data_IF_440757432536
#
_entry.id   IF_440757432536
#
_cell.length_a   1.000
_cell.length_b   1.000
_cell.length_c   1.000
_cell.angle_alpha   90.00
_cell.angle_beta   90.00
_cell.angle_gamma   90.00
#
_symmetry.space_group_name_H-M   'P 1'
#
loop_
_entity.id
_entity.type
_entity.pdbx_description
1 polymer ?
#
# COMPACT_ATOMS: atom_id res chain seq x y z
N UNK A 1 7.35 -21.66 3.23
CA UNK A 1 6.56 -19.78 2.39
C UNK A 1 7.81 -19.39 2.20
N UNK A 2 8.37 -18.31 1.30
CA UNK A 2 9.30 -17.63 1.19
C UNK A 2 9.88 -16.22 1.65
N UNK A 3 10.79 -16.04 1.92
CA UNK A 3 11.51 -14.45 1.69
C UNK A 3 11.72 -14.07 0.12
N UNK A 4 11.18 -13.26 0.30
CA UNK A 4 11.66 -12.24 -0.84
C UNK A 4 12.27 -11.62 -0.85
N UNK A 5 13.47 -11.05 -1.89
CA UNK A 5 14.59 -10.16 -1.71
C UNK A 5 14.61 -9.37 -3.29
N UNK A 6 14.46 -8.12 -2.80
CA UNK A 6 14.81 -7.55 -4.51
C UNK A 6 16.44 -6.50 -4.20
N UNK A 7 17.30 -6.80 -4.75
CA UNK A 7 18.62 -6.08 -4.88
C UNK A 7 18.75 -5.59 -6.45
N UNK A 8 18.57 -3.64 -6.33
CA UNK A 8 18.76 -2.95 -6.95
C UNK A 8 18.09 -3.09 -8.35
N UNK A 9 16.70 -3.08 -8.31
CA UNK A 9 16.07 -3.39 -9.20
C UNK A 9 15.47 -2.06 -10.03
N UNK A 10 15.50 -2.24 -11.40
CA UNK A 10 15.48 -0.92 -12.27
C UNK A 10 13.88 -1.31 -13.27
N UNK A 11 13.54 -0.58 -13.66
CA UNK A 11 12.68 -0.99 -14.45
C UNK A 11 12.45 0.39 -15.14
N UNK A 12 12.80 0.37 -16.81
CA UNK A 12 12.49 1.86 -18.06
C UNK A 12 11.38 1.03 -18.99
N UNK A 13 11.50 1.79 -19.52
CA UNK A 13 10.13 1.80 -20.50
C UNK A 13 10.88 3.15 -21.73
N UNK A 14 10.48 2.18 -22.65
CA UNK A 14 10.90 2.59 -24.34
C UNK A 14 10.23 4.49 -23.90
N UNK A 15 10.46 5.62 -24.74
CA UNK A 15 9.58 6.46 -24.70
C UNK A 15 8.32 6.66 -26.28
N UNK A 16 6.94 6.41 -25.52
CA UNK A 16 5.76 6.59 -27.01
C UNK A 16 6.20 7.90 -28.10
N UNK A 17 6.95 8.94 -27.76
CA UNK A 17 7.29 9.83 -28.63
C UNK A 17 8.29 9.82 -30.09
N UNK A 18 7.23 9.25 -31.05
CA UNK A 18 7.52 8.65 -32.17
C UNK A 18 7.91 9.78 -33.47
N UNK A 19 8.56 10.94 -32.86
CA UNK A 19 9.10 12.12 -33.74
C UNK A 19 10.42 12.05 -33.32
N UNK A 20 10.90 11.63 -34.01
CA UNK A 20 12.34 12.19 -34.38
C UNK A 20 12.55 13.28 -34.98
N UNK A 21 13.13 14.01 -33.93
CA UNK A 21 13.83 15.27 -34.35
C UNK A 21 15.28 14.92 -34.88
N UNK A 22 15.19 14.75 -35.96
CA UNK A 22 17.22 14.65 -36.15
C UNK A 22 17.85 15.55 -36.11
N UNK A 23 18.75 14.82 -35.08
CA UNK A 23 19.82 15.44 -34.65
C UNK A 23 20.32 15.84 -33.50
N UNK A 24 20.82 14.96 -32.47
CA UNK A 24 21.84 14.46 -31.65
C UNK A 24 21.94 13.18 -30.89
N UNK A 25 22.84 12.76 -31.80
CA UNK A 25 23.25 11.40 -31.01
C UNK A 25 23.26 11.86 -29.39
N UNK A 26 22.78 11.30 -28.32
CA UNK A 26 23.17 10.61 -27.18
C UNK A 26 21.86 10.67 -26.06
N UNK A 27 21.85 9.41 -25.63
CA UNK A 27 20.94 9.19 -24.75
C UNK A 27 19.31 8.68 -25.00
N UNK A 28 19.06 7.49 -24.73
CA UNK A 28 17.80 6.77 -25.13
C UNK A 28 16.72 7.67 -24.19
N UNK A 29 15.95 7.74 -25.14
CA UNK A 29 14.57 8.51 -24.33
C UNK A 29 13.48 7.80 -23.14
N UNK A 30 14.46 6.81 -22.37
CA UNK A 30 13.65 5.67 -21.69
C UNK A 30 13.05 6.29 -20.58
N UNK A 31 11.79 6.12 -19.92
CA UNK A 31 11.20 6.56 -19.26
C UNK A 31 11.59 5.90 -18.00
N UNK A 32 12.34 6.18 -16.92
CA UNK A 32 12.88 5.34 -15.63
C UNK A 32 11.59 5.30 -14.76
N UNK A 33 11.07 4.04 -14.41
CA UNK A 33 9.87 3.73 -13.57
C UNK A 33 10.20 3.67 -12.06
N UNK A 34 10.92 2.37 -12.54
CA UNK A 34 11.67 1.75 -10.77
C UNK A 34 13.50 2.40 -10.90
N UNK A 35 13.95 2.90 -9.68
CA UNK A 35 15.13 3.32 -9.71
C UNK A 35 15.82 2.69 -8.45
N UNK A 36 16.27 1.84 -8.66
CA UNK A 36 17.06 1.20 -7.85
C UNK A 36 16.70 0.75 -6.17
N UNK A 37 15.53 -0.15 -6.61
CA UNK A 37 14.77 -0.54 -5.65
C UNK A 37 15.31 -1.90 -5.05
N UNK A 38 15.65 -1.68 -3.36
CA UNK A 38 16.33 -2.32 -2.48
C UNK A 38 14.75 -2.69 -1.56
N UNK A 39 14.61 -4.26 -1.10
CA UNK A 39 13.33 -4.11 -0.32
C UNK A 39 13.75 -5.75 -0.09
N UNK A 40 13.95 -6.12 1.29
CA UNK A 40 13.81 -7.56 1.60
C UNK A 40 12.33 -7.78 2.67
N UNK A 41 11.68 -8.74 2.22
CA UNK A 41 10.08 -9.30 2.29
C UNK A 41 10.59 -10.72 3.39
N UNK A 42 10.28 -10.73 4.85
CA UNK A 42 10.64 -11.63 5.56
C UNK A 42 9.13 -12.80 5.16
N UNK A 43 9.50 -14.31 5.45
CA UNK A 43 8.79 -15.49 5.35
C UNK A 43 8.27 -14.80 6.08
N UNK A 44 6.86 -15.31 5.93
CA UNK A 44 5.26 -14.58 6.20
C UNK A 44 5.12 -13.52 6.31
N UNK A 45 5.72 -12.68 6.30
CA UNK A 45 5.83 -11.34 6.38
C UNK A 45 4.56 -10.39 5.17
N UNK A 46 3.64 -9.11 6.40
CA UNK A 46 2.81 -8.89 5.03
C UNK A 46 3.21 -7.12 4.96
N UNK A 47 3.91 -7.36 3.68
CA UNK A 47 4.61 -6.38 3.73
C UNK A 47 3.19 -4.85 2.61
N UNK A 48 3.09 -4.10 2.62
CA UNK A 48 1.89 -3.04 2.01
C UNK A 48 3.06 -2.20 1.16
N UNK A 49 2.96 -1.59 0.20
CA UNK A 49 3.70 -0.87 -0.56
C UNK A 49 2.66 0.10 -1.18
N UNK A 50 2.86 1.40 -0.24
CA UNK A 50 2.11 2.65 -1.10
C UNK A 50 2.61 3.74 -1.58
N UNK A 51 2.02 4.15 -1.72
CA UNK A 51 2.23 6.00 -2.14
C UNK A 51 1.36 6.11 -3.52
N UNK A 52 2.13 8.08 -4.17
CA UNK A 52 1.28 8.29 -5.08
C UNK A 52 0.64 7.40 -5.86
N UNK A 53 -0.16 7.66 -7.44
CA UNK A 53 -0.36 6.96 -8.55
C UNK A 53 0.65 7.01 -9.48
N UNK A 54 0.92 6.51 -9.72
CA UNK A 54 2.32 6.47 -11.14
C UNK A 54 3.74 6.33 -10.58
N UNK A 55 3.63 6.55 -8.78
CA UNK A 55 5.51 5.99 -8.50
C UNK A 55 5.47 4.40 -8.85
N UNK A 56 4.98 3.37 -9.28
CA UNK A 56 5.86 2.51 -10.00
C UNK A 56 5.39 0.85 -9.09
N UNK A 57 4.52 1.08 -8.06
CA UNK A 57 4.62 -0.10 -6.94
C UNK A 57 3.57 -0.96 -7.72
N UNK A 58 2.43 -0.96 -8.82
CA UNK A 58 1.83 -1.96 -9.69
C UNK A 58 3.00 -2.53 -10.78
N UNK A 59 3.78 -1.78 -11.04
CA UNK A 59 5.08 -2.12 -11.98
C UNK A 59 6.26 -3.31 -11.09
N UNK A 60 6.34 -2.66 -10.28
CA UNK A 60 7.10 -3.48 -9.07
C UNK A 60 6.39 -5.25 -8.82
N UNK A 61 5.01 -4.85 -8.41
CA UNK A 61 4.26 -5.94 -8.44
C UNK A 61 4.21 -7.22 -9.12
N UNK A 62 4.15 -6.55 -10.53
CA UNK A 62 4.25 -7.42 -12.03
C UNK A 62 5.52 -7.64 -12.43
N UNK A 63 6.74 -7.20 -11.79
CA UNK A 63 8.26 -7.66 -11.76
C UNK A 63 8.21 -8.86 -11.11
N UNK A 64 7.72 -8.65 -9.87
CA UNK A 64 7.80 -9.95 -9.07
C UNK A 64 6.90 -11.02 -9.64
N UNK A 65 6.01 -10.95 -10.40
CA UNK A 65 4.70 -12.06 -11.10
C UNK A 65 5.66 -12.48 -12.00
N UNK A 66 6.55 -11.82 -12.70
CA UNK A 66 6.67 -12.20 -13.87
C UNK A 66 6.05 -11.73 -15.13
N UNK A 67 5.23 -10.93 -14.95
CA UNK A 67 4.74 -10.33 -15.74
C UNK A 67 4.74 -8.89 -16.96
N UNK A 68 6.27 -8.48 -16.27
CA UNK A 68 6.79 -7.62 -16.81
C UNK A 68 8.70 -8.04 -16.97
N UNK A 69 9.51 -7.58 -18.03
CA UNK A 69 10.82 -7.56 -17.65
C UNK A 69 11.41 -6.52 -16.86
N UNK A 70 12.34 -6.95 -16.02
CA UNK A 70 12.91 -5.86 -15.63
C UNK A 70 14.33 -5.22 -16.02
N UNK A 71 14.56 -4.54 -16.09
CA UNK A 71 15.94 -3.84 -16.82
C UNK A 71 17.31 -4.16 -16.18
N UNK A 72 17.18 -4.18 -14.75
CA UNK A 72 18.32 -4.60 -14.19
C UNK A 72 18.14 -4.82 -12.97
N UNK A 73 19.18 -5.59 -11.85
CA UNK A 73 19.17 -5.88 -10.81
C UNK A 73 18.67 -7.42 -10.40
N UNK A 74 17.81 -7.78 -8.83
CA UNK A 74 18.10 -9.33 -9.10
C UNK A 74 16.30 -9.28 -7.93
N UNK A 75 16.18 -10.40 -8.31
CA UNK A 75 14.65 -10.64 -7.26
C UNK A 75 14.61 -12.26 -7.43
N UNK A 76 14.53 -12.37 -5.87
CA UNK A 76 14.50 -13.97 -5.13
C UNK A 76 13.68 -13.90 -5.04
N UNK A 77 13.10 -15.52 -4.35
CA UNK A 77 12.23 -15.77 -3.79
C UNK A 77 12.65 -17.17 -2.64
N UNK A 78 12.51 -16.93 -1.29
CA UNK A 78 13.42 -18.30 -0.87
C UNK A 78 15.00 -18.00 -1.34
N UNK A 79 15.43 -19.52 -2.06
CA UNK A 79 17.02 -18.89 -2.56
C UNK A 79 16.89 -18.78 -3.26
N UNK A 80 15.88 -19.15 -4.35
CA UNK A 80 15.87 -18.84 -5.74
C UNK A 80 15.70 -17.65 -6.56
N UNK A 81 16.62 -17.24 -7.18
CA UNK A 81 16.46 -16.47 -8.41
C UNK A 81 15.32 -16.44 -9.21
N UNK A 82 14.65 -15.77 -9.65
CA UNK A 82 13.51 -15.70 -10.25
C UNK A 82 13.75 -15.14 -11.49
N UNK A 83 14.30 -14.10 -12.09
CA UNK A 83 14.64 -13.14 -12.74
C UNK A 83 13.92 -13.80 -14.23
N UNK A 84 14.78 -15.12 -14.85
CA UNK A 84 14.22 -15.26 -16.07
C UNK A 84 13.55 -16.38 -16.37
N UNK A 85 12.40 -16.74 -14.96
CA UNK A 85 11.55 -17.73 -14.54
C UNK A 85 10.30 -17.22 -14.78
N UNK A 86 9.50 -17.66 -16.16
CA UNK A 86 8.03 -17.41 -16.55
C UNK A 86 7.09 -17.36 -15.18
N UNK A 87 6.04 -16.88 -15.42
CA UNK A 87 5.55 -16.60 -14.19
C UNK A 87 4.85 -17.71 -13.40
N UNK A 88 4.39 -19.00 -14.85
CA UNK A 88 4.03 -20.60 -14.58
C UNK A 88 5.01 -21.28 -12.66
N UNK A 89 6.17 -20.68 -13.14
CA UNK A 89 7.77 -20.79 -12.72
C UNK A 89 8.00 -20.81 -11.28
N UNK A 90 7.73 -19.16 -10.76
CA UNK A 90 7.88 -18.70 -9.92
C UNK A 90 6.91 -19.11 -8.76
N UNK A 91 6.00 -19.89 -8.76
CA UNK A 91 4.78 -20.45 -7.28
C UNK A 91 4.78 -19.50 -6.67
N UNK A 92 3.91 -18.08 -7.50
CA UNK A 92 3.67 -17.02 -7.01
C UNK A 92 1.98 -16.64 -7.29
N UNK A 93 1.08 -16.47 -6.62
CA UNK A 93 -0.23 -16.18 -6.70
C UNK A 93 -0.04 -14.82 -6.88
N UNK A 94 -1.16 -13.93 -7.80
CA UNK A 94 -1.60 -13.07 -7.85
C UNK A 94 -2.72 -12.59 -8.09
N UNK A 95 -3.93 -11.09 -7.14
CA UNK A 95 -5.22 -10.86 -7.72
C UNK A 95 -4.82 -9.82 -7.69
N UNK A 96 -5.66 -9.56 -9.16
CA UNK A 96 -5.50 -8.17 -9.62
C UNK A 96 -6.66 -7.42 -9.67
N UNK A 97 -6.42 -5.97 -9.55
CA UNK A 97 -7.92 -4.93 -9.16
C UNK A 97 -9.11 -4.95 -9.94
N UNK A 98 -8.43 -6.17 -10.55
CA UNK A 98 -10.00 -6.18 -11.72
C UNK A 98 -10.72 -7.95 -11.47
N UNK A 99 -9.79 -8.52 -10.60
CA UNK A 99 -10.28 -9.81 -9.72
C UNK A 99 -9.86 -10.90 -11.24
N UNK A 100 -10.05 -10.21 -12.48
CA UNK A 100 -9.60 -10.75 -13.33
C UNK A 100 -10.44 -12.29 -13.22
N UNK A 101 -11.86 -12.50 -13.08
CA UNK A 101 -12.59 -14.13 -13.44
C UNK A 101 -12.85 -14.20 -14.45
N UNK A 102 -12.75 -15.28 -14.91
CA UNK A 102 -13.24 -16.03 -16.37
C UNK A 102 -14.73 -16.23 -15.69
N UNK A 103 -15.53 -15.20 -17.14
CA UNK A 103 -17.09 -14.90 -17.07
C UNK A 103 -17.73 -15.75 -16.99
N UNK A 104 -17.49 -16.85 -18.05
CA UNK A 104 -17.94 -17.87 -18.30
C UNK A 104 -18.15 -19.14 -17.42
N UNK A 105 -16.96 -19.39 -16.67
CA UNK A 105 -16.90 -20.42 -15.39
C UNK A 105 -17.47 -19.73 -14.26
N UNK A 106 -18.11 -21.10 -13.44
CA UNK A 106 -18.48 -20.99 -12.18
C UNK A 106 -17.55 -20.76 -11.55
N UNK A 107 -18.19 -20.33 -10.15
CA UNK A 107 -16.92 -20.02 -9.11
C UNK A 107 -16.23 -21.16 -8.87
N UNK A 108 -16.65 -22.65 -8.51
CA UNK A 108 -15.91 -23.96 -8.46
C UNK A 108 -15.46 -23.72 -9.61
N UNK A 109 -15.28 -23.81 -10.86
CA UNK A 109 -14.11 -23.79 -11.75
C UNK A 109 -13.49 -22.63 -11.98
N UNK A 110 -13.74 -21.27 -11.64
CA UNK A 110 -12.52 -20.27 -11.02
C UNK A 110 -11.79 -20.82 -10.31
N UNK A 111 -11.82 -21.48 -8.67
CA UNK A 111 -10.67 -21.79 -8.21
C UNK A 111 -10.45 -22.94 -8.57
N UNK A 112 -10.93 -23.95 -9.04
CA UNK A 112 -10.21 -25.12 -10.17
C UNK A 112 -9.59 -25.08 -10.94
N UNK A 113 -9.44 -23.97 -11.58
CA UNK A 113 -8.69 -23.62 -13.10
C UNK A 113 -7.48 -23.78 -12.51
N UNK A 114 -6.23 -23.23 -11.80
CA UNK A 114 -5.25 -23.48 -11.47
C UNK A 114 -4.69 -25.15 -11.08
N UNK A 115 -5.83 -25.63 -10.24
CA UNK A 115 -5.12 -26.69 -9.61
C UNK A 115 -5.24 -27.56 -10.51
N UNK A 116 -6.32 -27.50 -11.60
CA UNK A 116 -6.30 -28.69 -12.48
C UNK A 116 -4.67 -28.44 -13.77
N UNK A 117 -4.44 -27.41 -14.06
CA UNK A 117 -3.26 -26.66 -14.93
C UNK A 117 -2.23 -27.77 -13.90
N UNK A 118 -1.89 -27.64 -12.70
CA UNK A 118 -0.83 -27.72 -12.25
C UNK A 118 -0.82 -29.27 -12.16
N UNK A 119 -1.55 -29.84 -11.83
CA UNK A 119 -1.71 -31.70 -11.86
C UNK A 119 -1.68 -32.05 -13.73
N UNK A 120 -1.67 -30.83 -14.50
CA UNK A 120 -1.61 -31.56 -16.12
C UNK A 120 0.10 -31.58 -16.52
N UNK A 121 0.79 -30.06 -15.85
CA UNK A 121 2.03 -30.19 -16.35
C UNK A 121 2.71 -31.00 -15.35
N UNK A 122 2.44 -32.07 -14.53
CA UNK A 122 2.81 -33.52 -13.71
C UNK A 122 3.24 -34.62 -14.41
N UNK A 123 1.88 -34.86 -15.23
CA UNK A 123 1.72 -35.87 -16.40
C UNK A 123 2.24 -35.80 -17.46
N UNK A 124 3.54 -34.79 -18.29
CA UNK A 124 3.97 -35.18 -18.98
C UNK A 124 4.90 -36.17 -19.27
N UNK A 125 4.93 -36.80 -18.19
CA UNK A 125 5.72 -38.12 -18.12
C UNK A 125 4.84 -39.72 -18.40
N UNK A 126 3.70 -39.38 -18.18
CA UNK A 126 2.93 -40.67 -18.34
C UNK A 126 2.44 -41.17 -19.41
N UNK A 127 2.38 -42.74 -19.94
CA UNK A 127 1.80 -42.93 -21.00
C UNK A 127 0.98 -42.50 -21.70
N UNK A 128 0.91 -41.87 -23.24
CA UNK A 128 -0.92 -41.81 -23.61
C UNK A 128 -1.89 -42.56 -23.18
N UNK A 129 -1.45 -43.82 -23.33
CA UNK A 129 -2.75 -44.68 -23.22
C UNK A 129 -3.48 -44.84 -21.76
N UNK A 130 -3.11 -44.58 -20.54
CA UNK A 130 -3.62 -44.52 -19.36
C UNK A 130 -4.36 -43.00 -19.91
N UNK A 131 -3.86 -42.29 -20.17
CA UNK A 131 -4.72 -40.46 -20.38
C UNK A 131 -6.13 -40.54 -21.33
N UNK A 132 -6.05 -41.41 -22.51
CA UNK A 132 -7.00 -42.00 -23.41
C UNK A 132 -7.74 -42.74 -22.48
N UNK A 133 -7.86 -43.83 -21.87
CA UNK A 133 -8.61 -44.40 -20.96
C UNK A 133 -9.40 -43.74 -19.73
N UNK A 134 -8.72 -42.43 -19.31
CA UNK A 134 -9.11 -41.82 -18.33
C UNK A 134 -10.32 -41.15 -18.78
N UNK A 135 -9.89 -40.59 -20.08
CA UNK A 135 -10.97 -39.62 -20.66
C UNK A 135 -12.26 -40.36 -21.35
N UNK A 136 -12.14 -41.29 -22.23
CA UNK A 136 -13.22 -41.95 -22.64
C UNK A 136 -13.93 -42.27 -21.40
N UNK A 137 -13.97 -42.85 -20.18
CA UNK A 137 -14.67 -42.93 -18.67
C UNK A 137 -15.41 -41.69 -18.31
N UNK A 138 -14.64 -40.85 -18.68
CA UNK A 138 -15.27 -39.63 -17.81
C UNK A 138 -16.35 -38.55 -19.35
N UNK A 139 -15.83 -39.43 -20.78
CA UNK A 139 -16.48 -38.54 -21.59
C UNK A 139 -17.95 -39.92 -21.53
N UNK A 140 -18.06 -40.81 -21.35
CA UNK A 140 -18.75 -41.69 -21.25
C UNK A 140 -19.62 -41.46 -19.84
N UNK A 141 -19.44 -41.47 -19.01
CA UNK A 141 -20.37 -41.27 -17.60
C UNK A 141 -20.54 -39.71 -17.37
N UNK A 142 -20.00 -38.75 -18.28
CA UNK A 142 -20.43 -37.25 -18.32
C UNK A 142 -22.35 -37.02 -18.73
N UNK A 143 -22.83 -38.07 -19.08
CA UNK A 143 -24.84 -37.54 -19.41
C UNK A 143 -25.31 -38.44 -17.87
N UNK A 144 -24.20 -39.12 -17.16
CA UNK A 144 -24.64 -39.76 -15.89
C UNK A 144 -25.09 -38.75 -14.80
N UNK A 145 -26.27 -39.21 -14.16
CA UNK A 145 -26.45 -38.33 -12.45
C UNK A 145 -25.28 -38.32 -11.83
N UNK A 146 -24.87 -36.84 -11.24
CA UNK A 146 -23.57 -36.91 -10.28
C UNK A 146 -23.46 -37.81 -9.58
N UNK A 147 -24.15 -38.63 -8.72
CA UNK A 147 -23.83 -40.00 -7.96
C UNK A 147 -23.27 -41.09 -9.21
N UNK A 148 -23.32 -40.74 -10.27
CA UNK A 148 -22.96 -42.45 -11.04
C UNK A 148 -21.99 -41.63 -11.84
N UNK A 149 -21.30 -40.68 -11.91
CA UNK A 149 -20.21 -39.72 -12.72
C UNK A 149 -18.89 -40.19 -12.30
N UNK A 150 -18.14 -40.99 -12.77
CA UNK A 150 -16.27 -41.38 -12.61
C UNK A 150 -15.91 -40.02 -12.67
N UNK A 151 -15.57 -39.93 -11.12
CA UNK A 151 -14.37 -38.66 -11.27
C UNK A 151 -13.29 -39.20 -10.99
N UNK A 152 -12.21 -39.05 -11.53
CA UNK A 152 -10.74 -39.08 -11.78
C UNK A 152 -10.54 -38.65 -10.76
N UNK A 153 -8.95 -39.68 -9.51
CA UNK A 153 -8.65 -39.71 -8.63
C UNK A 153 -8.02 -37.87 -8.69
N UNK A 154 -7.96 -37.41 -9.54
CA UNK A 154 -7.14 -35.99 -9.52
C UNK A 154 -8.52 -34.82 -9.08
N UNK A 155 -9.53 -34.95 -9.96
CA UNK A 155 -10.76 -34.41 -10.00
C UNK A 155 -11.20 -34.55 -8.05
N UNK A 156 -10.90 -35.64 -8.10
CA UNK A 156 -11.47 -35.49 -5.90
C UNK A 156 -10.34 -34.79 -5.61
N UNK A 157 -9.19 -35.00 -5.73
CA UNK A 157 -8.32 -34.12 -4.92
C UNK A 157 -8.64 -32.42 -5.01
N UNK A 158 -8.85 -32.12 -6.50
CA UNK A 158 -9.33 -30.61 -6.86
C UNK A 158 -10.51 -30.55 -6.04
N UNK A 159 -11.66 -31.29 -5.79
CA UNK A 159 -12.65 -30.97 -5.77
C UNK A 159 -12.46 -30.96 -3.77
N UNK A 160 -11.96 -31.78 -3.29
CA UNK A 160 -11.22 -31.54 -1.70
C UNK A 160 -10.79 -30.04 -1.36
N UNK A 161 -9.76 -29.53 -2.63
CA UNK A 161 -9.24 -28.34 -2.01
C UNK A 161 -9.95 -27.17 -2.84
N UNK A 162 -10.92 -27.66 -3.51
CA UNK A 162 -11.83 -26.47 -3.98
C UNK A 162 -12.90 -26.24 -2.77
N UNK A 163 -13.06 -27.52 -1.86
CA UNK A 163 -14.02 -27.17 -0.90
C UNK A 163 -14.05 -26.60 0.09
N UNK A 164 -12.52 -27.16 0.34
CA UNK A 164 -11.47 -26.53 1.59
C UNK A 164 -11.44 -24.90 1.69
N UNK A 165 -10.85 -24.43 0.35
CA UNK A 165 -11.11 -23.15 0.14
C UNK A 165 -12.30 -22.30 -0.01
N UNK A 166 -13.06 -22.76 -0.18
CA UNK A 166 -14.86 -22.53 -0.11
C UNK A 166 -15.08 -22.11 1.12
N UNK A 167 -14.96 -23.17 2.19
CA UNK A 167 -15.32 -23.15 3.64
C UNK A 167 -14.64 -22.01 4.41
N UNK A 168 -13.07 -21.85 3.96
CA UNK A 168 -12.48 -21.03 4.61
C UNK A 168 -12.94 -19.85 4.06
N UNK A 169 -13.65 -19.33 2.79
CA UNK A 169 -13.36 -18.03 2.60
C UNK A 169 -15.19 -17.90 2.57
N UNK A 170 -15.76 -18.63 3.04
CA UNK A 170 -17.54 -18.65 3.25
C UNK A 170 -18.09 -18.66 2.02
N UNK A 171 -18.04 -19.04 0.73
CA UNK A 171 -18.30 -18.95 -0.37
C UNK A 171 -18.94 -20.49 -0.97
N UNK A 172 -19.03 -21.54 -0.06
CA UNK A 172 -19.65 -22.95 -0.18
C UNK A 172 -20.87 -22.68 -1.30
N UNK A 173 -21.89 -21.74 -0.45
CA UNK A 173 -23.37 -21.56 -1.49
C UNK A 173 -23.31 -21.05 -3.08
N UNK A 174 -21.91 -20.15 -3.00
CA UNK A 174 -21.72 -19.88 -4.10
C UNK A 174 -20.99 -20.42 -5.46
N UNK A 175 -20.69 -22.04 -5.17
CA UNK A 175 -19.80 -22.91 -6.20
C UNK A 175 -20.10 -23.12 -7.01
N UNK A 176 -21.66 -23.33 -7.71
CA UNK A 176 -22.53 -22.84 -8.55
C UNK A 176 -22.63 -22.22 -9.50
N UNK A 177 -22.32 -20.50 -8.75
CA UNK A 177 -23.08 -19.30 -9.79
C UNK A 177 -21.71 -18.74 -9.97
N UNK A 178 -22.27 -18.02 -11.55
CA UNK A 178 -21.06 -17.30 -12.52
C UNK A 178 -20.90 -16.19 -11.77
N UNK A 179 -19.48 -15.25 -12.23
CA UNK A 179 -19.28 -14.03 -11.23
C UNK A 179 -20.31 -12.89 -11.51
N UNK A 180 -20.78 -12.98 -12.70
CA UNK A 180 -22.30 -11.65 -12.89
C UNK A 180 -23.11 -12.18 -12.07
N UNK A 181 -23.41 -12.87 -11.15
CA UNK A 181 -24.88 -13.33 -9.85
C UNK A 181 -23.67 -12.87 -8.68
N UNK A 182 -22.67 -12.55 -9.00
CA UNK A 182 -21.79 -12.18 -7.67
C UNK A 182 -21.81 -10.72 -7.08
N UNK A 183 -21.93 -10.32 -5.91
CA UNK A 183 -21.23 -9.15 -5.65
C UNK A 183 -20.25 -8.53 -5.70
N UNK A 184 -19.72 -7.34 -5.51
CA UNK A 184 -18.14 -7.27 -5.74
C UNK A 184 -17.28 -7.94 -4.45
N UNK A 185 -17.65 -7.74 -3.29
CA UNK A 185 -16.86 -9.17 -2.39
C UNK A 185 -17.24 -10.38 -2.48
N UNK A 186 -18.20 -10.36 -2.98
CA UNK A 186 -18.59 -12.24 -3.45
C UNK A 186 -16.93 -12.29 -4.82
N UNK A 187 -17.05 -11.50 -5.32
CA UNK A 187 -16.12 -11.67 -6.76
C UNK A 187 -14.60 -11.79 -6.06
N UNK A 188 -14.16 -11.12 -4.98
CA UNK A 188 -13.18 -10.40 -5.24
C UNK A 188 -12.50 -11.93 -3.63
N UNK A 189 -13.14 -12.31 -2.64
CA UNK A 189 -13.68 -13.81 -1.82
C UNK A 189 -12.79 -15.12 -3.36
N UNK A 190 -13.80 -14.72 -4.00
CA UNK A 190 -13.67 -15.70 -5.58
C UNK A 190 -12.10 -16.04 -5.83
N UNK A 191 -11.56 -14.44 -6.01
CA UNK A 191 -9.96 -13.91 -6.79
C UNK A 191 -9.45 -14.60 -5.84
N UNK A 192 -9.34 -14.44 -4.70
CA UNK A 192 -8.54 -14.80 -3.12
C UNK A 192 -8.97 -16.60 -3.48
N UNK A 193 -9.50 -17.00 -3.67
CA UNK A 193 -9.99 -18.32 -3.28
C UNK A 193 -9.17 -19.01 -4.85
N UNK A 194 -9.25 -18.50 -5.68
CA UNK A 194 -8.66 -19.03 -7.11
C UNK A 194 -7.02 -18.95 -6.69
N UNK A 195 -7.02 -17.40 -6.18
CA UNK A 195 -5.16 -17.84 -5.73
C UNK A 195 -4.48 -18.55 -4.54
N UNK A 196 -5.56 -18.89 -3.62
CA UNK A 196 -5.15 -19.52 -2.13
C UNK A 196 -4.78 -21.38 -2.41
N UNK A 197 -5.90 -21.72 -3.74
CA UNK A 197 -6.43 -23.11 -3.88
C UNK A 197 -4.25 -23.62 -4.29
N UNK A 198 -3.96 -22.94 -4.83
CA UNK A 198 -2.58 -23.66 -5.67
C UNK A 198 -1.68 -23.18 -4.23
N UNK A 199 -1.87 -23.08 -2.90
CA UNK A 199 -0.94 -22.89 -2.04
C UNK A 199 0.30 -22.06 -2.39
N UNK A 200 0.19 -21.12 -2.53
CA UNK A 200 1.48 -20.10 -3.23
C UNK A 200 2.50 -20.21 -2.36
N UNK A 201 3.46 -19.72 -2.43
CA UNK A 201 5.05 -19.29 -1.57
C UNK A 201 4.58 -17.90 -1.10
N UNK A 202 4.27 -17.29 -2.55
CA UNK A 202 4.14 -15.95 -2.12
C UNK A 202 3.02 -15.33 -2.91
N UNK A 203 2.34 -14.26 -2.20
CA UNK A 203 0.78 -13.86 -2.39
C UNK A 203 1.18 -12.13 -3.03
N UNK A 204 0.72 -12.10 -3.86
CA UNK A 204 0.77 -11.00 -4.62
C UNK A 204 -0.81 -9.96 -4.56
N UNK A 205 -1.12 -8.75 -4.18
CA UNK A 205 -2.39 -8.14 -4.40
C UNK A 205 -2.28 -6.78 -4.89
N UNK A 206 -3.05 -6.49 -6.25
CA UNK A 206 -2.25 -5.11 -6.67
C UNK A 206 -3.56 -4.58 -6.54
N UNK A 207 -3.89 -3.77 -5.74
CA UNK A 207 -5.54 -2.43 -5.30
C UNK A 207 -6.59 -3.90 -4.86
N UNK A 208 -6.74 -4.68 -4.35
CA UNK A 208 -7.98 -5.64 -4.64
C UNK A 208 -9.11 -5.43 -3.85
N UNK A 209 -8.87 -4.11 -3.12
CA UNK A 209 -10.00 -3.56 -2.11
C UNK A 209 -11.02 -2.33 -3.34
N UNK A 210 -10.29 -1.84 -4.11
CA UNK A 210 -10.23 -0.55 -4.64
C UNK A 210 -11.86 -0.18 -5.50
N UNK A 211 -12.48 -1.51 -5.39
CA UNK A 211 -13.71 -1.49 -6.08
C UNK A 211 -15.06 -2.05 -5.37
N UNK A 212 -14.31 -2.16 -3.74
CA UNK A 212 -15.56 -1.94 -3.07
C UNK A 212 -16.13 -0.88 -2.25
N UNK A 213 -17.29 -0.79 -1.98
CA UNK A 213 -18.12 0.34 -0.97
C UNK A 213 -17.29 0.23 0.56
N UNK A 214 -17.19 1.72 1.44
CA UNK A 214 -16.82 1.71 2.50
C UNK A 214 -16.61 0.38 3.55
N UNK A 215 -17.51 0.38 3.19
CA UNK A 215 -18.42 -0.61 4.58
C UNK A 215 -17.69 -1.95 4.59
N UNK A 216 -18.05 -2.57 3.17
CA UNK A 216 -17.41 -4.03 2.67
C UNK A 216 -16.15 -3.80 2.74
N UNK A 217 -15.20 -2.91 2.29
CA UNK A 217 -14.21 -2.56 2.68
C UNK A 217 -13.13 -2.85 3.82
N UNK A 218 -13.88 -2.53 5.05
CA UNK A 218 -13.46 -2.18 5.97
C UNK A 218 -13.57 -4.01 6.89
N UNK A 219 -15.10 -4.44 6.13
CA UNK A 219 -14.69 -6.03 6.35
C UNK A 219 -14.06 -7.42 5.84
N UNK A 220 -14.17 -6.36 4.84
CA UNK A 220 -12.55 -7.27 3.70
C UNK A 220 -11.48 -7.37 4.08
N UNK A 221 -10.81 -6.05 4.83
CA UNK A 221 -9.63 -5.98 5.22
C UNK A 221 -9.37 -6.86 6.47
N UNK A 222 -10.30 -6.85 7.21
CA UNK A 222 -10.09 -7.83 8.38
C UNK A 222 -10.10 -9.04 8.03
N UNK A 223 -10.59 -9.21 7.10
CA UNK A 223 -10.63 -11.09 6.23
C UNK A 223 -9.74 -11.37 5.84
N UNK A 224 -9.16 -10.36 4.96
CA UNK A 224 -7.36 -10.49 4.26
C UNK A 224 -6.41 -10.87 5.34
N UNK A 225 -5.90 -10.19 6.20
CA UNK A 225 -5.43 -10.11 7.41
C UNK A 225 -6.12 -11.48 8.44
N UNK A 226 -6.85 -11.47 9.10
CA UNK A 226 -7.08 -13.34 8.87
C UNK A 226 -6.31 -13.98 8.57
N UNK A 227 -6.74 -14.01 7.24
CA UNK A 227 -6.50 -15.18 5.98
C UNK A 227 -5.17 -15.53 6.18
N UNK A 228 -4.00 -14.39 5.98
CA UNK A 228 -3.41 -14.48 5.52
C UNK A 228 -2.14 -14.57 7.44
N UNK A 229 -2.59 -14.26 8.05
CA UNK A 229 -2.04 -14.72 9.35
C UNK A 229 -1.74 -16.40 9.40
N UNK A 230 -3.38 -17.06 8.95
CA UNK A 230 -4.09 -18.38 9.39
C UNK A 230 -3.13 -19.03 8.25
N UNK A 231 -2.49 -18.75 7.02
CA UNK A 231 -2.22 -19.06 6.09
C UNK A 231 -0.79 -19.36 6.24
N UNK A 232 0.13 -18.31 6.87
CA UNK A 232 1.50 -17.64 6.77
C UNK A 232 2.20 -17.78 5.72
N UNK A 233 1.42 -16.75 4.86
CA UNK A 233 1.76 -16.75 3.35
C UNK A 233 2.68 -15.78 3.37
N UNK A 234 3.81 -15.26 3.14
CA UNK A 234 4.40 -13.59 2.13
C UNK A 234 3.73 -13.39 1.50
N UNK A 235 3.33 -11.94 2.05
CA UNK A 235 1.93 -11.33 1.09
C UNK A 235 2.95 -10.31 0.79
N UNK A 236 2.36 -9.84 -0.70
CA UNK A 236 2.86 -7.98 -0.60
C UNK A 236 1.37 -7.54 -0.66
N UNK A 237 0.99 -6.60 -0.70
CA UNK A 237 -0.09 -5.71 -0.95
C UNK A 237 0.43 -4.21 -1.30
N UNK A 238 -0.10 -4.02 -2.97
CA UNK A 238 -0.43 -2.79 -3.05
C UNK A 238 -1.79 -1.40 -2.65
N UNK A 239 -1.72 -0.70 -2.73
CA UNK A 239 -2.44 0.44 -2.10
C UNK A 239 -2.72 2.10 -2.33
N UNK A 240 -3.44 2.72 -2.00
CA UNK A 240 -3.14 3.70 -2.58
C UNK A 240 -3.96 4.48 -1.23
N UNK A 241 -4.76 3.32 -0.56
CA UNK A 241 -5.16 4.09 0.85
C UNK A 241 -4.56 3.97 2.06
N UNK A 242 -4.00 4.96 2.61
CA UNK A 242 -3.31 5.04 4.05
C UNK A 242 -3.49 3.64 5.09
N UNK A 243 -4.97 3.84 5.08
CA UNK A 243 -5.76 3.20 6.12
C UNK A 243 -6.02 2.11 5.82
N UNK A 244 -6.05 1.38 4.80
CA UNK A 244 -5.62 0.28 4.38
C UNK A 244 -3.79 -0.44 5.01
N UNK A 245 -2.87 0.25 4.27
CA UNK A 245 -1.75 0.48 4.61
C UNK A 245 -1.25 0.17 6.22
N UNK A 246 -1.83 1.27 6.91
CA UNK A 246 -1.71 1.48 8.65
C UNK A 246 -2.53 -0.07 9.17
N UNK A 247 -3.27 -0.28 8.73
CA UNK A 247 -4.26 -1.31 9.70
C UNK A 247 -3.97 -2.84 9.27
N UNK A 248 -2.91 -3.43 7.83
CA UNK A 248 -2.95 -4.35 7.35
C UNK A 248 -1.21 -4.94 7.77
N UNK A 249 -0.64 -3.88 7.05
CA UNK A 249 0.56 -4.22 7.55
C UNK A 249 1.51 -4.44 8.10
N UNK A 250 2.60 -5.70 8.59
CA UNK A 250 2.99 -5.70 9.48
C UNK A 250 4.44 -4.73 9.16
N UNK A 251 4.84 -4.25 8.05
CA UNK A 251 5.75 -3.26 7.53
C UNK A 251 5.08 -2.78 6.40
N UNK A 252 5.59 -1.53 5.96
CA UNK A 252 4.85 -0.45 4.89
C UNK A 252 6.11 -0.28 4.50
N UNK A 253 6.35 0.18 3.15
CA UNK A 253 7.34 0.41 2.15
C UNK A 253 6.31 1.55 1.31
N UNK A 254 7.09 2.91 1.28
CA UNK A 254 6.60 4.19 1.02
C UNK A 254 7.35 4.08 -0.38
N UNK A 255 6.55 4.40 -1.32
CA UNK A 255 7.32 4.66 -2.85
C UNK A 255 6.74 5.94 -3.04
N UNK A 256 7.84 6.69 -4.16
CA UNK A 256 7.78 7.94 -4.26
C UNK A 256 8.99 8.20 -5.91
N UNK A 257 8.35 8.39 -6.96
CA UNK A 257 9.22 8.30 -8.11
C UNK A 257 10.05 7.95 -8.73
N UNK A 258 9.65 6.36 -8.21
CA UNK A 258 10.41 5.05 -8.35
C UNK A 258 11.21 4.60 -7.68
N UNK A 259 11.35 5.06 -6.10
CA UNK A 259 11.83 4.20 -5.51
C UNK A 259 10.92 4.52 -4.24
N UNK A 260 11.76 3.93 -3.02
CA UNK A 260 11.20 3.54 -1.79
C UNK A 260 12.01 4.31 -1.00
N UNK A 261 11.17 5.63 -0.09
CA UNK A 261 11.07 6.30 0.88
C UNK A 261 11.72 6.06 2.25
N UNK A 262 10.85 5.47 3.03
CA UNK A 262 11.23 4.34 4.17
C UNK A 262 10.33 2.79 4.23
N UNK A 263 10.77 2.44 4.73
CA UNK A 263 10.42 1.12 4.95
C UNK A 263 10.53 0.56 6.66
N UNK A 264 9.47 0.72 7.32
CA UNK A 264 9.12 0.56 8.49
C UNK A 264 7.73 -0.08 9.38
N UNK A 265 7.65 -0.20 10.47
CA UNK A 265 6.45 -0.66 11.21
C UNK A 265 5.50 0.67 11.26
N UNK A 266 3.81 0.58 11.07
CA UNK A 266 2.87 1.39 10.63
C UNK A 266 3.33 2.43 12.16
N UNK A 267 3.33 2.43 13.08
CA UNK A 267 3.36 3.66 13.85
C UNK A 267 5.14 4.11 14.29
N UNK A 268 6.02 3.38 13.64
CA UNK A 268 7.53 4.08 13.14
C UNK A 268 7.14 5.46 12.34
N UNK A 269 6.61 4.55 11.08
CA UNK A 269 6.46 5.54 9.76
C UNK A 269 5.56 6.79 10.76
N UNK A 270 4.20 7.03 11.31
CA UNK A 270 3.57 7.62 11.60
C UNK A 270 4.72 8.75 12.74
N UNK A 271 5.59 8.02 14.14
CA UNK A 271 6.08 8.83 14.87
C UNK A 271 7.51 9.29 14.39
N UNK A 272 8.06 8.60 13.25
CA UNK A 272 9.56 9.04 12.81
C UNK A 272 9.81 8.82 11.47
N UNK A 273 8.78 9.65 11.00
CA UNK A 273 9.19 9.82 9.17
C UNK A 273 10.56 10.08 8.92
N UNK A 274 11.01 9.69 7.63
CA UNK A 274 12.49 9.92 7.50
C UNK A 274 12.68 10.96 6.60
N UNK A 275 11.53 11.60 5.89
CA UNK A 275 11.77 13.15 5.34
C UNK A 275 10.49 13.53 4.99
N UNK A 276 10.53 14.64 5.04
CA UNK A 276 9.16 15.57 4.54
C UNK A 276 8.01 15.01 3.90
N UNK A 277 8.40 14.55 2.89
CA UNK A 277 7.11 13.64 1.76
C UNK A 277 6.46 12.52 2.58
N UNK A 278 7.40 11.70 3.53
CA UNK A 278 6.86 10.52 4.38
C UNK A 278 5.67 11.04 5.08
N UNK A 279 6.23 12.20 6.31
CA UNK A 279 5.63 13.29 6.91
C UNK A 279 4.00 13.45 7.06
N UNK A 280 4.22 14.08 5.21
CA UNK A 280 2.86 14.58 4.30
C UNK A 280 2.04 13.63 4.37
N UNK A 281 2.71 12.45 3.69
CA UNK A 281 1.60 11.43 2.85
C UNK A 281 1.30 10.51 3.91
N UNK A 282 1.60 10.15 5.37
CA UNK A 282 0.99 9.57 6.40
C UNK A 282 1.03 10.07 6.88
N UNK A 283 -0.82 10.19 7.09
CA UNK A 283 -1.62 10.82 8.22
C UNK A 283 -2.80 11.76 7.58
N UNK A 284 -3.91 11.58 7.87
CA UNK A 284 -5.12 12.22 7.50
C UNK A 284 -6.02 12.93 8.36
N UNK A 285 -5.84 13.89 7.90
CA UNK A 285 -5.55 15.35 7.49
C UNK A 285 -3.53 14.73 7.66
N UNK A 286 -3.11 15.61 6.71
CA UNK A 286 -1.36 15.43 6.68
C UNK A 286 -0.66 16.32 7.47
N UNK A 287 -0.03 15.94 7.94
CA UNK A 287 1.38 16.63 8.86
C UNK A 287 0.83 18.20 8.49
N UNK A 288 1.28 19.20 9.02
CA UNK A 288 1.26 21.02 9.34
C UNK A 288 2.84 20.90 8.77
N UNK A 289 3.42 22.20 7.91
CA UNK A 289 4.46 22.31 7.96
C UNK A 289 4.88 24.02 8.00
N UNK A 290 5.44 24.57 9.00
CA UNK A 290 5.89 25.78 9.28
C UNK A 290 7.31 26.29 9.31
N UNK A 291 7.57 27.04 8.09
CA UNK A 291 8.99 27.35 8.50
C UNK A 291 9.25 27.87 9.56
N UNK A 292 10.52 27.70 10.12
CA UNK A 292 10.84 28.72 11.79
C UNK A 292 12.02 28.75 11.40
N UNK A 293 12.92 30.16 12.28
CA UNK A 293 14.22 29.97 12.22
C UNK A 293 14.40 29.68 14.14
N UNK A 294 15.69 28.82 13.90
CA UNK A 294 16.16 27.99 14.96
C UNK A 294 16.97 28.86 15.45
N UNK A 295 17.37 29.32 16.82
CA UNK A 295 18.43 30.08 17.76
C UNK A 295 18.62 29.42 18.67
N UNK A 296 19.69 28.96 19.03
CA UNK A 296 20.53 28.24 20.04
C UNK A 296 20.63 29.18 21.60
N UNK A 297 19.84 28.22 22.66
CA UNK A 297 20.25 26.49 22.73
C UNK A 297 19.14 26.20 22.28
N UNK A 298 17.61 26.48 22.56
CA UNK A 298 16.45 25.93 22.45
C UNK A 298 15.18 26.78 21.72
N UNK A 299 15.46 27.67 20.99
CA UNK A 299 14.62 28.44 20.60
C UNK A 299 13.80 28.63 19.40
N UNK A 300 13.00 28.31 18.68
CA UNK A 300 12.55 28.24 17.39
C UNK A 300 11.70 29.86 17.21
N UNK A 301 11.60 30.55 16.14
CA UNK A 301 10.69 31.63 16.19
C UNK A 301 10.32 31.77 14.70
N UNK A 302 8.66 32.42 14.77
CA UNK A 302 8.24 32.90 13.04
C UNK A 302 8.14 34.66 13.83
N UNK A 303 7.25 34.91 12.46
CA UNK A 303 6.74 36.29 13.19
C UNK A 303 5.83 36.55 13.86
N UNK A 304 4.77 35.23 14.03
CA UNK A 304 3.80 35.55 14.98
C UNK A 304 3.99 34.63 16.68
N UNK A 305 5.00 34.07 16.60
CA UNK A 305 5.46 33.28 17.86
C UNK A 305 7.02 32.81 17.95
N UNK A 306 7.29 33.24 19.48
CA UNK A 306 8.61 32.16 19.82
C UNK A 306 7.99 31.09 20.59
N UNK A 307 8.86 30.28 20.50
CA UNK A 307 8.71 29.05 21.28
C UNK A 307 10.06 28.12 21.70
N UNK A 308 9.83 27.71 23.07
CA UNK A 308 11.64 27.17 23.58
C UNK A 308 11.12 25.71 23.62
N UNK A 309 12.10 25.04 22.83
CA UNK A 309 12.10 23.28 22.52
C UNK A 309 12.28 22.53 24.02
N UNK A 310 12.17 21.53 24.35
CA UNK A 310 12.48 20.71 25.32
C UNK A 310 14.28 20.19 25.06
N UNK A 311 14.68 19.81 25.87
CA UNK A 311 16.18 20.17 26.05
C UNK A 311 17.23 19.01 24.94
N UNK A 312 16.23 17.91 24.36
CA UNK A 312 16.23 16.84 23.99
C UNK A 312 16.76 17.50 22.49
N UNK A 313 16.51 18.73 21.95
CA UNK A 313 16.21 18.76 20.54
C UNK A 313 18.07 19.28 20.64
N UNK A 314 18.24 19.69 21.72
CA UNK A 314 19.74 21.10 21.75
C UNK A 314 20.66 20.52 20.74
N UNK A 315 21.44 19.18 21.19
CA UNK A 315 22.06 18.29 20.41
C UNK A 315 21.83 18.03 18.86
N UNK A 316 20.84 18.29 18.54
CA UNK A 316 19.79 17.46 17.47
C UNK A 316 20.10 18.78 16.58
N UNK A 317 19.72 20.02 16.54
CA UNK A 317 19.30 21.21 16.28
C UNK A 317 20.81 22.05 16.14
N UNK A 318 22.00 22.23 17.26
CA UNK A 318 22.97 23.42 17.35
C UNK A 318 23.71 23.17 15.95
N UNK A 319 23.28 22.29 15.08
CA UNK A 319 24.12 22.83 13.63
C UNK A 319 23.62 24.19 12.38
N UNK A 320 22.03 23.66 13.21
CA UNK A 320 20.91 24.60 12.61
C UNK A 320 20.89 26.04 13.24
N UNK A 321 21.84 26.75 13.86
CA UNK A 321 21.57 28.03 14.46
C UNK A 321 21.91 28.83 13.60
N UNK A 322 20.85 29.92 13.55
CA UNK A 322 20.55 31.03 12.81
C UNK A 322 20.03 30.26 11.14
N UNK A 323 19.77 29.06 11.52
CA UNK A 323 19.24 28.63 10.29
C UNK A 323 17.19 28.46 10.28
N UNK A 324 16.46 28.67 8.76
CA UNK A 324 15.40 27.98 8.47
C UNK A 324 15.15 27.04 8.69
N UNK A 325 14.16 26.19 9.53
CA UNK A 325 14.46 24.65 9.45
C UNK A 325 12.36 24.97 9.09
N UNK A 326 11.89 23.73 8.70
CA UNK A 326 10.62 23.05 8.61
C UNK A 326 9.92 22.24 9.82
N UNK A 327 8.86 23.36 10.54
CA UNK A 327 8.93 22.69 11.99
C UNK A 327 7.58 22.21 11.24
N UNK A 328 7.20 20.56 11.57
CA UNK A 328 6.16 19.82 11.36
C UNK A 328 5.41 19.32 12.35
N UNK A 329 4.26 19.23 12.54
CA UNK A 329 3.62 19.06 13.34
C UNK A 329 1.74 18.31 12.97
N UNK A 330 1.45 17.72 13.62
CA UNK A 330 0.44 16.65 13.09
C UNK A 330 -0.60 17.57 13.84
N UNK A 331 -1.80 17.56 13.12
CA UNK A 331 -3.08 18.40 13.10
C UNK A 331 -3.90 17.81 14.76
N UNK A 332 -4.29 16.81 15.14
CA UNK A 332 -4.05 16.51 16.55
C UNK A 332 -3.11 16.65 17.92
N UNK A 333 -1.86 16.83 17.16
CA UNK A 333 -1.08 18.15 18.46
C UNK A 333 -0.69 19.33 18.26
N UNK A 334 -1.62 20.22 17.52
CA UNK A 334 -2.44 21.52 17.82
C UNK A 334 -3.48 20.99 18.68
N UNK A 335 -3.54 22.02 19.33
CA UNK A 335 -4.25 22.56 20.92
C UNK A 335 -4.86 23.91 21.15
N UNK A 336 -5.87 24.11 21.31
CA UNK A 336 -6.75 25.55 21.44
C UNK A 336 -5.99 25.77 22.89
N UNK A 337 -5.92 27.13 22.33
CA UNK A 337 -5.22 27.97 23.57
C UNK A 337 -5.72 29.28 24.36
N UNK A 338 -4.66 29.82 24.62
CA UNK A 338 -5.61 31.10 24.97
C UNK A 338 -4.13 32.39 24.46
N UNK A 339 -4.25 33.18 24.37
CA UNK A 339 -3.20 34.57 23.90
C UNK A 339 -1.84 34.52 24.42
N UNK A 340 -0.88 34.09 23.48
CA UNK A 340 0.69 34.57 24.16
C UNK A 340 1.71 34.13 23.12
N UNK A 341 2.54 34.45 23.07
CA UNK A 341 3.55 34.78 22.45
C UNK A 341 4.15 33.01 21.89
N UNK A 342 4.09 32.29 22.59
CA UNK A 342 4.60 31.00 21.97
C UNK A 342 3.69 30.07 21.48
N UNK A 343 2.22 31.15 21.32
CA UNK A 343 0.96 29.84 20.60
C UNK A 343 1.02 30.95 19.34
N UNK A 344 0.39 30.20 18.51
CA UNK A 344 0.16 30.30 16.93
C UNK A 344 -1.22 31.20 16.76
N UNK A 345 -1.03 32.32 16.64
CA UNK A 345 -2.76 33.48 16.28
C UNK A 345 -2.99 32.72 14.68
N UNK A 346 -4.62 32.15 14.61
CA UNK A 346 -4.59 32.07 13.76
C UNK A 346 -6.48 32.22 13.58
N UNK A 347 -6.39 32.72 11.98
CA UNK A 347 -8.13 32.71 11.83
C UNK A 347 -9.11 31.68 10.95
N UNK A 348 -9.99 31.13 11.56
CA UNK A 348 -10.62 30.15 11.01
C UNK A 348 -11.18 29.89 9.62
N UNK A 349 -10.56 29.18 8.41
CA UNK A 349 -11.40 29.43 7.11
C UNK A 349 -12.33 28.62 7.05
N UNK A 350 -12.60 27.08 7.35
CA UNK A 350 -13.34 25.84 7.27
C UNK A 350 -13.68 25.08 8.25
N UNK A 351 -14.63 25.00 8.68
CA UNK A 351 -15.33 24.06 9.71
C UNK A 351 -15.72 22.47 8.98
N UNK A 352 -14.81 21.55 9.43
CA UNK A 352 -15.39 20.03 8.63
C UNK A 352 -16.10 19.40 10.13
N UNK A 353 -17.35 19.28 10.56
CA UNK A 353 -17.90 18.61 11.25
C UNK A 353 -18.07 16.79 10.87
N UNK A 354 -17.00 15.45 11.89
CA UNK A 354 -17.32 14.36 10.84
C UNK A 354 -18.25 13.65 12.28
N UNK A 355 -18.67 14.45 13.21
CA UNK A 355 -19.76 14.18 13.93
C UNK A 355 -18.52 12.95 15.65
N UNK A 356 -17.81 12.81 15.35
CA UNK A 356 -16.47 12.02 16.24
C UNK A 356 -15.53 13.18 16.20
N UNK A 357 -15.12 13.68 15.43
CA UNK A 357 -14.18 14.53 15.08
C UNK A 357 -14.60 15.80 14.99
N UNK A 358 -14.44 16.98 14.83
CA UNK A 358 -14.04 18.50 14.17
C UNK A 358 -12.41 19.02 13.71
N UNK A 359 -12.73 18.89 12.21
CA UNK A 359 -11.26 19.44 11.52
C UNK A 359 -11.59 20.94 10.96
N UNK A 360 -10.65 21.66 11.03
CA UNK A 360 -10.60 23.33 11.15
C UNK A 360 -9.09 23.29 10.31
N UNK A 361 -9.83 24.14 9.02
CA UNK A 361 -8.83 24.46 8.01
C UNK A 361 -8.81 25.98 8.74
N UNK A 362 -7.21 26.30 9.10
CA UNK A 362 -7.15 28.07 9.54
C UNK A 362 -5.86 28.71 8.86
N UNK A 363 -5.88 29.64 8.66
CA UNK A 363 -4.65 30.54 8.31
C UNK A 363 -4.09 31.00 9.33
N UNK A 364 -2.74 30.90 9.63
CA UNK A 364 -2.32 32.03 10.30
C UNK A 364 -2.32 33.50 10.01
N UNK A 365 -2.47 34.25 11.40
CA UNK A 365 -2.94 35.35 11.37
C UNK A 365 -1.70 36.66 11.41
N UNK A 366 -1.46 37.07 9.91
CA UNK A 366 -0.03 37.96 9.58
C UNK A 366 -0.84 39.26 9.57
N UNK A 367 -0.43 40.06 10.76
CA UNK A 367 -1.41 41.70 10.85
C UNK A 367 -0.84 42.63 9.81
N UNK A 368 0.56 42.12 9.11
CA UNK A 368 1.54 42.88 7.72
C UNK A 368 1.79 41.98 6.10
N UNK A 369 0.85 40.68 6.05
CA UNK A 369 0.53 40.21 4.57
C UNK A 369 -0.87 39.68 3.87
N UNK A 370 -0.73 40.71 3.83
CA UNK A 370 -2.38 40.55 2.57
C UNK A 370 -1.59 39.19 1.73
N UNK A 371 -1.59 37.98 2.15
CA UNK A 371 -1.24 36.83 1.17
C UNK A 371 -2.49 36.30 0.98
N UNK A 372 -2.99 36.17 -0.09
CA UNK A 372 -4.15 35.49 -0.89
C UNK A 372 -4.00 34.19 -0.22
N UNK A 373 -2.44 33.46 -0.50
CA UNK A 373 -2.28 32.00 -0.34
C UNK A 373 -1.59 32.04 0.92
N UNK A 374 -1.99 32.64 1.93
CA UNK A 374 -1.44 32.01 3.55
C UNK A 374 -1.62 30.71 3.86
N UNK A 375 -0.36 30.18 4.44
CA UNK A 375 -0.36 29.03 4.37
C UNK A 375 -2.37 27.91 5.10
N UNK A 376 -2.49 27.59 4.86
CA UNK A 376 -3.77 26.76 5.24
C UNK A 376 -3.09 25.30 6.67
N UNK A 377 -3.37 25.74 7.35
CA UNK A 377 -3.05 24.69 8.38
C UNK A 377 -4.21 23.50 8.44
N UNK A 378 -4.65 22.16 9.36
CA UNK A 378 -5.52 21.90 9.59
C UNK A 378 -5.08 21.22 11.17
N UNK A 379 -6.74 21.60 11.78
CA UNK A 379 -6.14 21.27 13.30
C UNK A 379 -7.29 20.57 13.79
N UNK A 380 -6.87 19.51 14.47
CA UNK A 380 -8.48 18.90 15.03
C UNK A 380 -8.09 18.74 16.36
N UNK A 381 -9.82 18.88 16.56
CA UNK A 381 -10.45 19.59 17.63
C UNK A 381 -11.75 18.44 18.64
N UNK A 382 -11.78 18.43 19.45
CA UNK A 382 -13.18 18.13 20.40
C UNK A 382 -14.48 17.97 19.53
N UNK A 383 -15.40 17.23 19.01
CA UNK A 383 -16.52 17.62 18.26
C UNK A 383 -17.44 18.80 19.19
N UNK A 384 -17.53 18.83 19.91
CA UNK A 384 -18.67 19.18 21.74
C UNK A 384 -18.17 20.97 21.56
N UNK A 385 -16.69 21.55 21.08
CA UNK A 385 -16.81 22.76 20.52
C UNK A 385 -17.25 23.44 19.81
N UNK A 386 -18.30 24.34 19.69
CA UNK A 386 -18.43 24.79 18.39
C UNK A 386 -17.88 25.87 18.18
N UNK A 387 -17.24 26.11 16.83
CA UNK A 387 -16.25 27.37 16.18
C UNK A 387 -16.89 27.67 15.20
N UNK A 388 -16.74 28.84 14.88
CA UNK A 388 -17.05 29.52 13.37
C UNK A 388 -16.30 29.88 12.77
N UNK A 389 -16.52 30.12 11.56
CA UNK A 389 -15.98 30.52 9.90
C UNK A 389 -15.33 31.86 10.85
N UNK A 390 -14.30 32.68 9.89
CA UNK A 390 -13.75 33.89 10.51
C UNK A 390 -13.34 33.74 11.99
N UNK A 391 -13.20 33.12 12.93
CA UNK A 391 -13.20 33.34 14.34
C UNK A 391 -11.48 33.05 14.74
N UNK A 392 -10.97 34.35 15.24
CA UNK A 392 -9.77 34.09 15.69
C UNK A 392 -9.37 32.88 16.99
N UNK A 393 -8.47 32.18 16.65
CA UNK A 393 -7.82 31.30 17.82
C UNK A 393 -6.24 31.48 17.76
N UNK A 394 -5.91 30.66 19.36
CA UNK A 394 -5.03 30.66 19.56
C UNK A 394 -4.46 29.40 19.69
N UNK A 395 -3.73 28.68 18.66
CA UNK A 395 -2.88 27.25 19.16
C UNK A 395 -2.02 26.91 19.64
N UNK A 396 -1.37 26.29 20.64
CA UNK A 396 -0.32 25.80 21.49
C UNK A 396 0.08 24.59 20.88
N UNK A 397 1.66 24.07 20.90
CA UNK A 397 1.90 23.22 20.37
C UNK A 397 2.05 21.79 21.35
N UNK A 398 2.45 20.98 20.81
CA UNK A 398 2.58 19.72 21.95
C UNK A 398 4.08 19.53 21.85
N UNK A 399 4.68 19.93 23.19
CA UNK A 399 6.29 19.54 23.08
C UNK A 399 7.17 18.40 22.36
N UNK A 400 6.58 17.60 22.78
CA UNK A 400 7.19 16.08 22.88
C UNK A 400 6.65 15.53 21.39
N UNK A 401 6.00 16.18 20.22
CA UNK A 401 5.08 15.77 18.95
C UNK A 401 5.82 16.27 18.13
N UNK A 402 6.78 17.12 18.00
CA UNK A 402 7.38 18.74 16.70
C UNK A 402 8.39 17.05 16.04
N UNK A 403 7.99 17.63 15.33
CA UNK A 403 9.05 17.33 13.85
C UNK A 403 9.97 18.03 13.68
N UNK A 404 11.13 18.35 13.08
CA UNK A 404 12.16 18.99 12.23
C UNK A 404 12.26 18.88 10.67
N UNK A 405 12.40 19.10 9.70
CA UNK A 405 13.02 18.79 8.40
C UNK A 405 13.73 19.94 7.83
N UNK A 406 15.22 19.22 7.24
CA UNK A 406 16.28 20.63 6.91
C UNK A 406 15.56 20.67 5.54
N UNK A 407 15.57 22.20 5.22
CA UNK A 407 14.92 22.93 4.55
C UNK A 407 15.48 22.56 2.84
N UNK A 408 16.98 22.32 2.66
CA UNK A 408 17.43 21.82 1.26
C UNK A 408 17.48 20.32 1.09
N UNK A 409 17.69 19.29 2.23
CA UNK A 409 17.52 17.77 1.93
C UNK A 409 16.25 17.23 1.90
N UNK A 410 15.44 17.88 2.99
CA UNK A 410 13.76 17.48 2.88
C UNK A 410 13.88 16.06 4.40
N UNK A 411 15.04 16.09 4.63
CA UNK A 411 15.00 14.72 5.75
C UNK A 411 14.78 15.65 7.36
N UNK A 412 14.67 14.33 7.87
CA UNK A 412 14.02 14.54 8.85
C UNK A 412 15.35 14.52 10.34
N UNK A 413 14.94 15.74 11.38
CA UNK A 413 16.14 16.13 12.00
C UNK A 413 15.48 15.19 13.24
N UNK A 414 16.28 14.24 14.11
CA UNK A 414 15.03 13.73 15.26
C UNK A 414 16.19 13.91 16.65
N UNK A 415 15.77 14.26 17.52
CA UNK A 415 15.99 14.29 18.91
C UNK A 415 17.24 13.00 18.94
N UNK A 416 18.20 13.11 20.28
CA UNK A 416 19.14 12.41 20.51
C UNK A 416 18.93 12.27 21.85
#
# INVERSE_FOLDING_TARGET
>A
MAKVVLENVYKSFPSRSGKSAKGHTDGSDDVSVLRRINLTIADGEFMVLVGPSGCGKSTLLRLIAGLEVMTGGNISVGDRLINDLPPKARDIAMVFQSYALYPHMTVYDNIAFGLRRQFGDQEAGKTKFTQWSENLLVALTKKLPKKLRYISPKERIVAEQVEKVAVLLQIESLLNRLPKQLSGGQRQRVALGRAIARNPQVFLMDEPLSNLDAKLRAETRSQIVKLQHQLGTTTIYVTHDQTEAMTMGDRIAIMSEGKIQQVAPPLELYNRPANRFVAEFIGSPPMNFIPVEFHAPLVISHTNFRFTLPDTWGSALQPYDGKTLILGIRPEHLTLSVPATKNLPVKVDLVENLGNDTFLSVKISDPDVHHPDGQSLQVRVPPDRVINVDEQLWLSFVPDKLHFFDTETQLAIFPK
#
